data_IF_594135393870
#
_entry.id   IF_594135393870
#
_cell.length_a   1.000
_cell.length_b   1.000
_cell.length_c   1.000
_cell.angle_alpha   90.00
_cell.angle_beta   90.00
_cell.angle_gamma   90.00
#
_symmetry.space_group_name_H-M   'P 1'
#
loop_
_entity.id
_entity.type
_entity.pdbx_description
1 polymer ?
#
# COMPACT_ATOMS: atom_id res chain seq x y z
N UNK A 1 17.22 -1.21 1.53
CA UNK A 1 16.30 -1.81 0.32
C UNK A 1 15.49 -0.44 -0.18
N UNK A 2 15.55 -0.35 -1.22
CA UNK A 2 14.63 0.48 -1.53
C UNK A 2 12.94 0.62 -1.51
N UNK A 3 12.69 2.37 -0.89
CA UNK A 3 10.99 2.17 -1.10
C UNK A 3 10.50 3.08 -1.90
N UNK A 4 10.04 2.63 -3.13
CA UNK A 4 9.80 3.52 -4.24
C UNK A 4 8.22 4.48 -3.80
N UNK A 5 8.24 5.47 -3.74
CA UNK A 5 6.94 6.13 -3.31
C UNK A 5 6.02 6.35 -4.58
N UNK A 6 4.95 6.53 -4.42
CA UNK A 6 3.72 7.02 -5.05
C UNK A 6 3.16 7.97 -4.39
N UNK A 7 3.80 9.74 -4.84
CA UNK A 7 3.66 10.56 -4.24
C UNK A 7 4.06 12.01 -5.20
N UNK A 8 3.81 12.91 -4.92
CA UNK A 8 4.24 14.36 -5.62
C UNK A 8 3.86 15.34 -4.67
N UNK A 9 4.71 16.82 -5.19
CA UNK A 9 4.35 17.68 -3.85
C UNK A 9 3.23 18.38 -2.81
N UNK A 10 2.28 18.32 -4.12
CA UNK A 10 1.15 18.31 -2.93
C UNK A 10 0.79 17.39 -1.93
N UNK A 11 0.84 16.42 -1.70
CA UNK A 11 0.97 15.57 -0.91
C UNK A 11 2.46 15.20 0.11
N UNK A 12 2.85 16.15 0.12
CA UNK A 12 4.67 16.20 0.83
C UNK A 12 4.13 16.19 2.20
N UNK A 13 3.55 16.69 3.19
CA UNK A 13 2.75 16.58 4.03
C UNK A 13 2.37 14.98 4.67
N UNK A 14 1.50 14.47 3.61
CA UNK A 14 1.14 12.96 3.88
C UNK A 14 2.32 12.02 3.48
N UNK A 15 2.78 12.34 2.81
CA UNK A 15 4.39 11.24 2.77
C UNK A 15 5.54 11.51 3.55
N UNK A 16 5.62 12.59 4.20
CA UNK A 16 6.46 12.49 5.53
C UNK A 16 5.52 12.09 6.81
N UNK A 17 4.17 12.09 7.04
CA UNK A 17 3.49 11.51 7.76
C UNK A 17 3.39 10.06 7.65
N UNK A 18 3.21 9.51 6.79
CA UNK A 18 3.59 7.69 5.88
C UNK A 18 4.54 7.22 6.47
N UNK A 19 6.07 8.13 6.14
CA UNK A 19 7.18 7.90 6.20
C UNK A 19 7.45 7.89 8.15
N UNK A 20 6.92 8.50 8.47
CA UNK A 20 7.14 8.85 10.12
C UNK A 20 6.03 7.54 10.85
N UNK A 21 5.22 7.61 10.52
CA UNK A 21 4.35 6.08 10.72
C UNK A 21 5.17 5.14 10.69
N UNK A 22 5.76 4.59 9.66
CA UNK A 22 6.63 3.69 9.24
C UNK A 22 8.24 3.67 10.51
N UNK A 23 8.43 4.60 10.75
CA UNK A 23 9.60 4.95 11.66
C UNK A 23 8.71 4.36 13.20
N UNK A 24 7.92 4.78 13.73
CA UNK A 24 7.12 4.54 14.64
C UNK A 24 6.69 2.99 14.57
N UNK A 25 6.19 2.69 14.20
CA UNK A 25 5.60 0.93 13.72
C UNK A 25 6.68 0.12 13.26
N UNK A 26 7.97 0.79 12.97
CA UNK A 26 9.16 -0.21 12.24
C UNK A 26 10.50 0.72 12.68
N UNK A 27 11.16 0.61 13.92
CA UNK A 27 11.49 1.64 13.80
C UNK A 27 13.28 1.80 13.19
N UNK A 28 13.34 0.52 12.86
CA UNK A 28 14.73 -0.44 12.17
C UNK A 28 14.35 -1.10 11.02
N UNK A 29 13.54 -0.21 10.64
CA UNK A 29 12.70 -1.06 9.21
C UNK A 29 14.11 -0.58 8.00
N UNK A 30 14.24 -1.14 6.77
CA UNK A 30 15.15 -1.86 6.24
C UNK A 30 15.20 -0.66 5.13
N UNK A 31 14.34 0.55 5.00
CA UNK A 31 13.75 1.26 4.24
C UNK A 31 14.78 2.33 3.61
N UNK A 32 15.24 2.97 2.30
CA UNK A 32 15.70 4.24 2.21
C UNK A 32 14.43 4.66 1.05
N UNK A 33 13.37 5.47 1.64
CA UNK A 33 12.15 6.13 0.50
C UNK A 33 13.01 6.71 -0.36
N UNK A 34 12.57 6.24 -1.36
CA UNK A 34 12.71 7.52 -2.61
C UNK A 34 11.37 7.70 -3.46
N UNK A 35 11.53 9.15 -3.17
CA UNK A 35 10.69 10.13 -3.19
C UNK A 35 10.77 11.37 -4.51
N UNK A 36 9.97 10.94 -5.57
CA UNK A 36 9.61 11.94 -6.20
C UNK A 36 9.11 13.35 -5.80
N UNK A 37 10.00 14.25 -6.48
CA UNK A 37 9.50 15.99 -6.32
C UNK A 37 9.89 16.44 -7.58
N UNK A 38 8.81 17.80 -8.12
CA UNK A 38 8.97 18.52 -8.67
C UNK A 38 9.86 19.94 -8.27
N UNK A 39 9.51 20.41 -7.35
CA UNK A 39 9.88 21.79 -6.62
C UNK A 39 9.70 21.77 -5.06
N UNK A 40 9.49 20.80 -4.52
CA UNK A 40 9.66 21.11 -2.59
C UNK A 40 10.63 19.86 -2.27
N UNK A 41 11.84 19.46 -3.26
CA UNK A 41 12.85 18.46 -2.86
C UNK A 41 13.07 18.54 -1.25
N UNK A 42 14.22 17.42 -1.04
CA UNK A 42 14.72 17.23 0.63
C UNK A 42 16.13 17.28 0.30
N UNK A 43 16.58 17.17 1.46
CA UNK A 43 17.97 16.25 1.97
C UNK A 43 18.14 15.06 1.99
N UNK A 44 18.53 14.21 1.00
CA UNK A 44 19.08 13.35 1.13
C UNK A 44 19.86 12.84 2.48
N UNK A 45 19.43 11.66 3.11
CA UNK A 45 20.00 10.61 3.93
C UNK A 45 20.23 9.19 3.29
N UNK A 46 20.60 8.51 4.74
CA UNK A 46 20.51 7.00 4.45
C UNK A 46 19.12 6.70 4.39
N UNK A 47 17.99 6.73 5.29
CA UNK A 47 16.72 6.88 5.03
C UNK A 47 16.03 7.30 3.94
N UNK A 48 16.29 8.51 3.52
CA UNK A 48 15.73 9.28 2.40
C UNK A 48 16.55 10.15 1.03
N UNK A 49 16.02 9.44 -0.01
CA UNK A 49 16.52 9.94 -1.30
C UNK A 49 15.23 10.66 -2.21
N UNK A 50 15.34 11.91 -2.27
CA UNK A 50 14.97 12.50 -3.26
C UNK A 50 15.18 12.86 -5.28
N UNK A 51 14.47 12.57 -5.62
CA UNK A 51 14.83 12.42 -6.62
C UNK A 51 13.48 13.73 -7.84
N UNK A 52 14.66 14.23 -8.44
CA UNK A 52 13.40 14.93 -9.22
C UNK A 52 12.81 14.33 -10.80
N UNK A 53 11.53 14.39 -10.58
CA UNK A 53 10.69 13.99 -11.78
C UNK A 53 9.54 14.85 -12.35
N UNK A 54 9.22 14.14 -13.48
CA UNK A 54 7.87 14.85 -13.69
C UNK A 54 6.48 13.91 -12.76
N UNK A 55 5.54 14.56 -12.71
CA UNK A 55 4.63 13.86 -11.90
C UNK A 55 3.75 15.29 -10.97
N UNK A 56 3.60 16.48 -11.45
CA UNK A 56 2.75 17.33 -10.77
C UNK A 56 1.63 17.17 -10.90
N UNK A 57 1.34 16.84 -12.10
CA UNK A 57 -0.26 16.25 -12.62
C UNK A 57 -0.32 14.70 -12.61
N UNK A 58 -1.68 13.80 -12.43
CA UNK A 58 -1.91 12.94 -12.73
C UNK A 58 -1.61 12.11 -13.75
N UNK A 59 -1.53 12.46 -15.36
CA UNK A 59 -1.03 12.37 -16.37
C UNK A 59 0.24 12.33 -16.64
N UNK A 60 1.13 12.74 -15.26
CA UNK A 60 2.37 12.19 -15.61
C UNK A 60 3.35 11.00 -14.39
N UNK A 61 1.92 10.43 -14.22
CA UNK A 61 2.40 9.17 -12.77
C UNK A 61 3.23 8.10 -13.31
N UNK A 62 2.42 7.70 -14.60
CA UNK A 62 3.43 6.78 -14.63
C UNK A 62 5.02 6.96 -15.54
N UNK A 63 5.35 8.25 -15.89
CA UNK A 63 6.25 8.86 -16.38
C UNK A 63 7.63 9.06 -15.05
N UNK A 64 6.86 9.46 -13.77
CA UNK A 64 7.47 10.05 -12.69
C UNK A 64 7.87 8.52 -11.74
N UNK A 65 6.71 7.46 -12.06
CA UNK A 65 7.18 5.94 -11.21
C UNK A 65 8.56 5.46 -11.88
N UNK A 66 8.58 5.54 -13.45
CA UNK A 66 9.21 4.77 -14.44
C UNK A 66 10.74 5.44 -14.20
N UNK A 67 10.78 6.85 -13.95
CA UNK A 67 12.28 7.28 -13.62
C UNK A 67 12.82 7.29 -12.19
N UNK A 68 11.63 6.33 -11.10
CA UNK A 68 12.11 6.40 -9.82
C UNK A 68 13.32 5.14 -9.94
N UNK A 69 12.88 4.33 -11.00
CA UNK A 69 13.41 2.86 -11.17
C UNK A 69 13.93 2.97 -11.85
N UNK A 70 15.12 4.06 -12.62
CA UNK A 70 15.49 3.69 -13.85
C UNK A 70 16.90 3.27 -13.91
N UNK A 71 17.41 3.68 -12.60
CA UNK A 71 18.91 2.96 -12.35
C UNK A 71 18.40 1.59 -11.73
N UNK A 72 17.49 1.19 -11.25
CA UNK A 72 17.25 -0.15 -10.55
C UNK A 72 17.25 -1.35 -11.85
N UNK A 73 18.19 -2.50 -11.42
CA UNK A 73 17.84 -4.07 -12.25
C UNK A 73 16.33 -4.55 -11.91
N UNK A 74 16.09 -5.19 -12.94
CA UNK A 74 14.53 -5.45 -13.28
C UNK A 74 14.52 -6.88 -12.04
N UNK A 75 15.50 -7.42 -11.24
CA UNK A 75 15.22 -8.71 -10.16
C UNK A 75 15.65 -7.84 -8.73
N UNK A 76 15.66 -6.60 -8.97
CA UNK A 76 16.01 -6.08 -7.58
C UNK A 76 14.60 -6.12 -7.06
N UNK A 77 14.64 -6.01 -5.11
CA UNK A 77 13.27 -6.24 -4.59
C UNK A 77 13.45 -4.55 -4.12
N UNK A 78 11.89 -4.20 -4.41
CA UNK A 78 11.59 -2.94 -3.84
C UNK A 78 10.44 -2.93 -2.89
N UNK A 79 10.45 -2.17 -2.15
CA UNK A 79 8.99 -1.74 -1.16
C UNK A 79 8.33 -0.65 -1.85
N UNK A 80 6.78 -0.98 -2.84
CA UNK A 80 6.05 -0.51 -3.26
C UNK A 80 5.88 0.47 -2.26
N UNK A 81 5.25 1.81 -2.45
CA UNK A 81 4.24 2.52 -1.10
C UNK A 81 3.82 3.52 -1.54
N UNK A 82 2.46 3.85 -1.21
CA UNK A 82 1.60 5.04 -1.87
C UNK A 82 1.51 6.15 -0.65
N UNK A 83 1.49 6.77 -0.25
CA UNK A 83 1.18 8.07 0.06
C UNK A 83 -0.66 8.06 0.58
N UNK A 84 -1.19 7.83 -0.04
CA UNK A 84 -2.25 7.19 0.05
C UNK A 84 -2.68 6.28 1.08
N UNK A 85 -1.60 5.85 1.56
CA UNK A 85 -1.91 4.68 2.97
C UNK A 85 -0.47 5.00 4.05
N UNK A 86 -0.43 4.49 4.99
CA UNK A 86 0.18 4.76 6.10
C UNK A 86 -0.04 3.42 7.09
N UNK A 87 1.38 3.09 7.48
CA UNK A 87 1.25 1.70 8.14
C UNK A 87 0.57 2.46 9.65
N UNK A 88 -0.70 1.42 10.19
CA UNK A 88 -0.83 1.64 11.49
C UNK A 88 -0.77 0.61 12.64
N UNK A 89 -0.41 -0.57 11.57
CA UNK A 89 0.38 -1.80 12.88
C UNK A 89 0.71 -2.57 11.47
N UNK A 90 2.03 -3.21 12.34
CA UNK A 90 2.71 -4.55 11.48
C UNK A 90 3.24 -5.28 12.19
N UNK A 91 2.84 -6.24 12.12
CA UNK A 91 3.61 -7.87 12.70
C UNK A 91 4.78 -8.16 12.26
N UNK A 92 6.14 -7.36 12.60
CA UNK A 92 7.37 -7.11 11.95
C UNK A 92 7.95 -8.61 12.32
N UNK A 93 8.16 -9.27 13.19
CA UNK A 93 8.69 -10.43 13.04
C UNK A 93 8.14 -11.64 11.63
N UNK A 94 7.25 -11.63 11.85
CA UNK A 94 6.45 -12.55 10.89
C UNK A 94 6.41 -11.82 8.82
N UNK A 95 6.47 -10.27 8.85
CA UNK A 95 7.47 -9.54 8.11
C UNK A 95 8.46 -10.03 7.46
N UNK A 96 9.41 -10.20 8.48
CA UNK A 96 10.91 -10.20 8.42
C UNK A 96 11.49 -11.59 7.75
N UNK A 97 10.32 -12.66 8.60
CA UNK A 97 10.00 -14.01 8.03
C UNK A 97 9.93 -14.23 6.50
N UNK A 98 9.29 -13.81 6.07
CA UNK A 98 8.18 -13.65 5.37
C UNK A 98 9.07 -12.96 3.72
N UNK A 99 9.57 -11.83 4.07
CA UNK A 99 10.80 -11.20 3.42
C UNK A 99 11.81 -12.27 2.80
N UNK A 100 12.52 -12.38 3.93
CA UNK A 100 13.70 -13.60 4.05
C UNK A 100 12.96 -14.68 3.20
N UNK A 101 11.83 -15.42 2.96
CA UNK A 101 11.46 -16.25 2.31
C UNK A 101 11.07 -15.22 0.81
N UNK A 102 10.40 -14.16 0.62
CA UNK A 102 10.61 -13.99 -1.09
C UNK A 102 11.79 -13.53 -1.76
N UNK A 103 12.98 -12.81 -0.56
CA UNK A 103 14.51 -13.07 -1.36
C UNK A 103 15.03 -14.43 -1.68
N UNK A 104 14.98 -15.82 -1.05
CA UNK A 104 14.91 -17.06 -1.58
C UNK A 104 14.20 -17.32 -2.66
N UNK A 105 12.82 -17.25 -2.52
CA UNK A 105 12.04 -17.74 -3.68
C UNK A 105 12.23 -17.53 -4.78
N UNK A 106 13.04 -18.31 -6.12
CA UNK A 106 13.26 -17.82 -6.87
C UNK A 106 12.33 -17.03 -7.99
N UNK A 107 10.70 -17.88 -8.07
CA UNK A 107 9.78 -17.97 -8.39
C UNK A 107 8.46 -16.86 -8.10
N UNK A 108 9.17 -16.01 -6.77
CA UNK A 108 7.68 -15.21 -5.90
C UNK A 108 8.64 -13.57 -6.94
N UNK A 109 7.96 -12.71 -7.28
CA UNK A 109 8.22 -11.89 -7.98
C UNK A 109 7.25 -10.35 -7.32
N UNK A 110 6.33 -10.78 -6.28
CA UNK A 110 5.83 -9.56 -4.96
C UNK A 110 4.66 -10.28 -4.08
N UNK A 111 4.81 -9.51 -2.99
CA UNK A 111 3.78 -10.07 -1.46
C UNK A 111 3.65 -8.85 -0.72
N UNK A 112 2.45 -9.07 -0.82
CA UNK A 112 1.50 -7.97 0.14
C UNK A 112 1.08 -8.91 1.33
N UNK A 113 0.91 -8.16 2.26
CA UNK A 113 0.45 -8.46 4.12
C UNK A 113 -0.54 -8.05 4.57
N UNK A 114 -1.42 -7.51 3.53
CA UNK A 114 -2.61 -6.82 3.78
C UNK A 114 -3.86 -7.10 2.58
N UNK A 115 -4.08 -8.35 2.72
CA UNK A 115 -5.67 -8.85 2.06
C UNK A 115 -7.15 -8.25 2.52
N UNK A 116 -7.57 -7.47 1.99
CA UNK A 116 -8.17 -6.44 1.95
C UNK A 116 -9.67 -6.40 1.21
N UNK A 117 -10.55 -5.82 0.74
CA UNK A 117 -11.85 -5.67 -0.60
C UNK A 117 -11.18 -7.04 -1.06
N UNK A 118 -11.87 -6.53 -2.47
CA UNK A 118 -11.99 -7.22 -3.64
C UNK A 118 -11.53 -9.11 -3.14
N UNK A 119 -9.86 -8.98 -2.43
CA UNK A 119 -9.59 -10.06 -2.35
C UNK A 119 -10.16 -11.01 -1.20
N UNK A 120 -10.58 -10.27 -0.66
CA UNK A 120 -11.58 -10.98 0.45
C UNK A 120 -13.29 -11.33 0.04
N UNK A 121 -13.32 -10.33 -0.19
CA UNK A 121 -14.94 -10.02 -0.65
C UNK A 121 -14.82 -11.12 -1.86
N UNK A 122 -14.25 -10.89 -2.99
CA UNK A 122 -14.50 -11.76 -4.07
C UNK A 122 -13.08 -12.93 -4.41
N UNK A 123 -12.50 -13.40 -3.47
CA UNK A 123 -11.60 -14.44 -3.68
C UNK A 123 -11.17 -15.22 -4.87
N UNK A 124 -12.38 -15.67 -5.25
CA UNK A 124 -12.32 -16.27 -6.36
C UNK A 124 -12.11 -15.57 -7.82
N UNK A 125 -12.53 -14.39 -7.96
CA UNK A 125 -11.67 -13.72 -9.17
C UNK A 125 -10.38 -13.49 -9.53
N UNK A 126 -10.05 -13.03 -8.25
CA UNK A 126 -8.64 -12.63 -8.05
C UNK A 126 -7.66 -13.28 -7.31
N UNK A 127 -7.54 -14.56 -6.66
CA UNK A 127 -6.62 -15.28 -6.29
C UNK A 127 -6.92 -16.84 -7.03
N UNK A 128 -5.88 -17.44 -7.39
CA UNK A 128 -5.72 -18.68 -7.27
C UNK A 128 -6.21 -19.47 -6.49
N UNK A 129 -6.69 -20.57 -6.46
CA UNK A 129 -7.36 -21.38 -5.69
C UNK A 129 -6.06 -22.53 -4.75
N UNK A 130 -5.14 -22.67 -4.96
CA UNK A 130 -3.83 -23.20 -4.54
C UNK A 130 -3.38 -22.45 -3.51
N UNK A 131 -3.06 -22.82 -2.13
CA UNK A 131 -2.11 -22.73 -1.14
C UNK A 131 -0.93 -23.08 -1.00
N UNK A 132 0.09 -21.76 -0.59
CA UNK A 132 1.24 -22.22 -0.66
C UNK A 132 1.63 -21.92 0.44
N UNK A 133 2.15 -23.06 1.53
CA UNK A 133 2.81 -22.92 2.99
C UNK A 133 3.83 -22.70 3.13
N UNK A 134 4.80 -21.99 3.82
CA UNK A 134 6.54 -21.19 3.82
C UNK A 134 6.86 -22.35 5.03
N UNK A 135 8.20 -22.40 5.46
CA UNK A 135 8.54 -22.66 6.23
C UNK A 135 8.09 -22.58 7.82
N UNK A 136 8.01 -21.63 7.87
CA UNK A 136 7.21 -20.88 9.37
C UNK A 136 5.88 -21.00 9.50
N UNK A 137 5.21 -21.85 8.18
CA UNK A 137 4.00 -22.18 8.31
C UNK A 137 2.50 -21.09 7.80
N UNK A 138 3.25 -19.92 7.30
CA UNK A 138 2.31 -19.18 6.62
C UNK A 138 2.12 -19.62 5.65
N UNK A 139 0.83 -19.15 5.37
CA UNK A 139 -0.27 -19.36 3.85
C UNK A 139 -0.32 -18.34 2.89
N UNK A 140 0.35 -18.39 1.61
CA UNK A 140 0.64 -17.61 0.58
C UNK A 140 -0.43 -17.51 -0.35
N UNK A 141 -1.48 -16.94 -0.98
CA UNK A 141 -2.35 -16.91 -1.85
C UNK A 141 -1.70 -16.50 -3.22
N UNK A 142 -1.56 -17.01 -4.30
CA UNK A 142 -1.32 -16.25 -5.49
C UNK A 142 -2.47 -15.20 -5.81
N UNK A 143 -1.94 -14.07 -6.63
CA UNK A 143 -2.76 -13.25 -6.97
C UNK A 143 -3.42 -13.30 -8.52
N UNK A 144 -4.28 -13.61 -9.38
CA UNK A 144 -4.47 -13.39 -10.66
C UNK A 144 -4.44 -12.39 -11.19
N UNK A 145 -4.39 -11.22 -11.11
CA UNK A 145 -4.17 -9.98 -11.50
C UNK A 145 -3.42 -8.68 -10.24
N UNK A 146 -3.93 -7.45 -11.47
CA UNK A 146 -3.48 -6.36 -10.42
C UNK A 146 -4.42 -5.87 -9.32
N UNK A 147 -5.29 -6.54 -8.91
CA UNK A 147 -5.88 -6.26 -7.70
C UNK A 147 -5.26 -5.41 -6.62
N UNK A 148 -5.58 -4.55 -5.85
CA UNK A 148 -4.33 -4.22 -4.91
C UNK A 148 -3.08 -3.94 -5.24
N UNK A 149 -2.54 -3.77 -6.32
CA UNK A 149 -1.47 -3.35 -6.44
C UNK A 149 -1.08 -2.00 -5.80
N UNK A 150 -2.16 -1.06 -5.42
CA UNK A 150 -1.53 0.41 -4.75
C UNK A 150 -1.38 0.05 -3.42
N UNK A 151 -1.83 -1.23 -2.84
CA UNK A 151 -1.16 -1.39 -1.39
C UNK A 151 -0.17 -1.43 -1.52
N UNK A 152 0.91 -1.55 -0.04
CA UNK A 152 2.14 -1.17 0.58
C UNK A 152 2.49 -2.81 0.52
N UNK A 153 3.87 -2.98 -0.62
CA UNK A 153 3.89 -4.41 -0.91
C UNK A 153 5.33 -4.59 -1.48
N UNK A 154 5.89 -5.28 -1.52
CA UNK A 154 7.23 -6.32 -1.25
C UNK A 154 7.21 -6.33 -3.19
N UNK A 155 7.64 -5.62 -4.04
CA UNK A 155 7.84 -6.19 -5.51
C UNK A 155 9.21 -6.01 -5.91
N UNK A 156 9.55 -6.85 -7.00
CA UNK A 156 10.67 -6.73 -8.15
C UNK A 156 10.47 -5.48 -9.27
N UNK A 157 11.27 -5.08 -8.86
CA UNK A 157 11.46 -3.90 -9.97
C UNK A 157 10.34 -4.53 -11.84
N UNK A 158 10.96 -5.16 -11.90
CA UNK A 158 9.90 -5.64 -13.33
C UNK A 158 8.76 -5.72 -13.04
N UNK A 159 8.21 -6.20 -12.32
CA UNK A 159 6.60 -5.40 -11.78
C UNK A 159 6.75 -4.07 -12.06
N UNK A 160 6.88 -3.58 -11.17
CA UNK A 160 6.28 -2.51 -11.40
C UNK A 160 6.45 -1.48 -12.55
N UNK A 161 8.04 -1.72 -13.30
CA UNK A 161 8.82 -1.45 -14.82
C UNK A 161 7.40 -1.75 -15.91
N UNK A 162 7.00 -2.90 -15.62
CA UNK A 162 6.48 -3.44 -16.73
C UNK A 162 4.75 -2.89 -16.65
N UNK A 163 4.25 -2.88 -14.99
CA UNK A 163 3.24 -2.57 -15.14
C UNK A 163 2.69 -0.90 -15.57
N UNK A 164 3.79 0.03 -15.16
CA UNK A 164 3.85 1.54 -15.45
C UNK A 164 4.00 1.48 -16.76
N UNK A 165 4.90 0.47 -17.55
CA UNK A 165 4.93 0.77 -19.22
C UNK A 165 3.88 0.02 -19.96
N UNK A 166 2.72 -0.58 -18.86
CA UNK A 166 2.16 -0.66 -20.04
C UNK A 166 0.65 0.49 -19.81
N UNK A 167 0.47 1.14 -18.65
CA UNK A 167 0.14 1.95 -18.17
C UNK A 167 -0.39 3.28 -19.62
N UNK A 168 -1.36 3.60 -19.93
CA UNK A 168 -1.50 4.79 -20.83
C UNK A 168 -0.65 5.38 -20.19
N UNK A 169 0.23 6.52 -21.20
CA UNK A 169 1.08 7.33 -21.00
C UNK A 169 0.90 8.66 -20.44
N UNK A 170 -0.50 9.11 -20.51
CA UNK A 170 -1.58 9.87 -19.38
C UNK A 170 -2.42 9.98 -19.50
N UNK A 171 -2.61 8.90 -18.46
CA UNK A 171 -4.11 8.34 -17.40
C UNK A 171 -4.97 10.03 -17.31
N UNK A 172 -6.36 9.85 -17.45
CA UNK A 172 -6.50 11.35 -17.00
C UNK A 172 -6.78 11.67 -15.55
N UNK A 173 -6.55 10.85 -14.94
CA UNK A 173 -6.59 11.29 -13.25
C UNK A 173 -6.17 10.08 -12.67
N UNK A 174 -5.49 9.95 -11.27
CA UNK A 174 -5.06 8.98 -11.01
C UNK A 174 -6.16 8.07 -10.15
N UNK A 175 -7.39 8.46 -10.42
CA UNK A 175 -8.52 7.51 -10.23
C UNK A 175 -8.48 6.60 -11.21
N UNK A 176 -8.63 7.23 -12.12
CA UNK A 176 -9.25 6.54 -13.59
C UNK A 176 -7.58 4.84 -13.71
N UNK A 177 -6.63 4.85 -12.99
CA UNK A 177 -5.67 4.21 -13.27
C UNK A 177 -6.40 3.03 -12.52
N UNK A 178 -7.10 3.29 -11.72
CA UNK A 178 -8.04 2.00 -10.99
C UNK A 178 -9.02 1.11 -12.24
N UNK A 179 -9.21 1.63 -12.90
CA UNK A 179 -10.31 0.97 -13.76
C UNK A 179 -8.86 0.27 -15.32
N UNK A 180 -8.12 1.53 -15.60
CA UNK A 180 -7.16 1.16 -16.49
C UNK A 180 -6.04 -0.17 -16.17
N UNK A 181 -5.79 -0.37 -14.77
CA UNK A 181 -4.95 -1.59 -14.35
C UNK A 181 -5.52 -2.81 -14.92
N UNK A 182 -7.00 -3.09 -15.13
CA UNK A 182 -7.89 -4.21 -15.05
C UNK A 182 -7.73 -4.77 -16.98
N UNK A 183 -7.27 -3.59 -17.68
CA UNK A 183 -6.71 -3.84 -19.14
C UNK A 183 -5.13 -4.46 -19.20
N UNK A 184 -4.33 -4.00 -18.37
CA UNK A 184 -3.21 -4.30 -18.16
C UNK A 184 -3.10 -6.14 -18.62
N UNK A 185 -2.90 -7.19 -18.89
CA UNK A 185 -2.31 -8.53 -18.84
C UNK A 185 -1.16 -8.48 -18.07
N UNK A 186 -1.20 -9.10 -17.08
CA UNK A 186 0.09 -10.07 -15.74
C UNK A 186 0.45 -10.90 -16.10
N UNK A 187 1.41 -10.87 -16.39
CA UNK A 187 2.88 -12.17 -17.10
C UNK A 187 2.05 -13.10 -16.12
N UNK A 188 2.22 -14.30 -16.39
CA UNK A 188 2.32 -15.41 -15.78
C UNK A 188 3.99 -15.79 -14.75
N UNK A 189 5.01 -15.16 -15.45
CA UNK A 189 6.19 -15.09 -14.82
C UNK A 189 5.80 -14.41 -13.46
N UNK A 190 5.01 -12.95 -13.54
CA UNK A 190 4.93 -11.75 -12.53
C UNK A 190 4.04 -12.47 -11.35
N UNK A 191 4.87 -13.74 -10.61
CA UNK A 191 3.95 -14.14 -9.38
C UNK A 191 3.83 -13.71 -8.06
N UNK A 192 2.70 -12.91 -8.00
CA UNK A 192 2.07 -12.09 -6.89
C UNK A 192 1.59 -12.46 -5.83
N UNK A 193 1.62 -12.54 -4.27
CA UNK A 193 1.09 -13.24 -3.66
C UNK A 193 0.56 -12.58 -2.50
N UNK A 194 -0.44 -12.57 -1.67
CA UNK A 194 -0.57 -12.18 -0.52
C UNK A 194 -0.82 -13.25 0.67
N UNK A 195 -0.47 -12.38 1.48
CA UNK A 195 -0.72 -13.57 2.71
C UNK A 195 -2.56 -13.79 3.45
N UNK A 196 -2.70 -14.56 3.38
CA UNK A 196 -4.08 -15.94 4.05
C UNK A 196 -4.60 -14.81 5.06
N UNK A 197 -3.92 -14.38 6.06
CA UNK A 197 -4.04 -13.49 7.21
C UNK A 197 -3.02 -12.02 7.05
N UNK A 198 -3.96 -11.31 8.13
CA UNK A 198 -3.06 -9.67 7.99
C UNK A 198 -1.88 -9.60 8.84
N UNK A 199 -0.90 -9.26 8.20
CA UNK A 199 0.22 -8.77 8.81
C UNK A 199 0.73 -7.45 8.70
N UNK A 200 -0.07 -6.73 7.92
CA UNK A 200 -0.12 -5.63 7.82
C UNK A 200 -1.55 -4.43 8.11
N UNK A 201 -1.46 -3.71 8.75
CA UNK A 201 -2.72 -2.82 8.52
C UNK A 201 -2.47 -1.54 8.40
N UNK A 202 -3.45 -1.24 7.24
CA UNK A 202 -3.23 0.39 6.78
C UNK A 202 -4.18 1.54 7.50
N UNK A 203 -4.08 2.78 7.36
CA UNK A 203 -4.88 3.85 7.28
C UNK A 203 -5.19 4.36 5.83
N UNK A 204 -5.90 4.50 5.31
CA UNK A 204 -6.16 5.54 4.49
C UNK A 204 -6.03 7.10 4.53
N UNK A 205 -5.26 7.47 3.39
CA UNK A 205 -4.60 9.24 4.08
C UNK A 205 -5.60 9.71 3.60
N UNK A 206 -5.91 10.16 1.99
CA UNK A 206 -7.41 10.43 1.43
C UNK A 206 -8.52 9.75 0.72
N UNK A 207 -9.66 10.19 1.24
CA UNK A 207 -10.90 9.93 -0.02
C UNK A 207 -10.98 11.04 -0.80
N UNK A 208 -11.20 10.54 -2.33
CA UNK A 208 -11.27 11.29 -3.23
C UNK A 208 -10.90 13.27 -3.04
N UNK A 209 -9.48 13.20 -2.79
CA UNK A 209 -8.83 14.20 -2.37
C UNK A 209 -8.96 14.88 -1.36
N UNK A 210 -9.77 14.56 -0.57
CA UNK A 210 -9.63 14.92 0.84
C UNK A 210 -9.13 13.72 2.13
N UNK A 211 -8.62 14.89 2.89
CA UNK A 211 -7.90 13.59 4.46
C UNK A 211 -8.79 13.31 4.67
N UNK A 212 -8.54 12.00 5.48
CA UNK A 212 -9.52 11.04 6.04
C UNK A 212 -9.45 11.43 7.42
N UNK A 213 -10.19 11.19 8.82
CA UNK A 213 -10.20 11.36 10.04
C UNK A 213 -9.36 10.95 10.44
N UNK A 214 -8.61 9.49 10.10
CA UNK A 214 -7.96 8.62 10.98
C UNK A 214 -6.69 9.26 10.31
N UNK A 215 -6.45 9.79 9.14
CA UNK A 215 -5.18 10.46 8.69
C UNK A 215 -4.58 11.63 9.75
N UNK A 216 -6.13 12.79 9.65
CA UNK A 216 -6.14 14.05 9.89
C UNK A 216 -5.59 13.96 11.49
N UNK A 217 -6.45 13.02 12.03
CA UNK A 217 -6.07 12.92 13.52
C UNK A 217 -4.48 12.64 14.07
N UNK A 218 -3.85 11.73 13.13
CA UNK A 218 -2.67 11.04 13.32
C UNK A 218 -1.48 12.39 13.33
N UNK A 219 -1.70 13.12 12.26
CA UNK A 219 -1.03 14.33 11.31
C UNK A 219 -1.19 15.51 12.53
N UNK A 220 -2.31 15.85 13.10
CA UNK A 220 -2.66 16.56 13.96
C UNK A 220 -1.28 16.05 15.11
N UNK A 221 -1.06 14.58 15.58
CA UNK A 221 -0.54 14.28 16.84
C UNK A 221 1.03 14.77 16.41
N UNK A 222 1.30 14.37 15.23
CA UNK A 222 2.52 14.34 15.01
C UNK A 222 3.46 16.14 14.81
N UNK A 223 2.49 16.91 15.10
CA UNK A 223 3.01 18.18 14.76
C UNK A 223 3.64 18.50 13.45
N UNK A 224 3.52 17.88 12.62
CA UNK A 224 3.80 17.94 11.05
C UNK A 224 2.81 19.00 9.99
N UNK A 225 2.75 19.74 9.81
CA UNK A 225 2.18 21.14 9.49
C UNK A 225 0.82 20.54 8.05
N UNK A 226 -0.07 21.14 8.11
CA UNK A 226 -0.67 20.62 7.01
C UNK A 226 -1.21 21.76 6.32
N UNK A 227 -0.84 21.74 4.64
CA UNK A 227 -1.22 22.80 3.80
C UNK A 227 -2.89 22.81 3.66
N UNK A 228 -2.65 24.43 3.31
CA UNK A 228 -4.59 24.73 3.41
C UNK A 228 -5.65 23.58 2.42
N UNK A 229 -5.29 22.94 1.96
CA UNK A 229 -6.21 22.27 1.41
C UNK A 229 -6.35 20.85 2.22
N UNK A 230 -5.33 20.29 2.86
CA UNK A 230 -6.03 19.36 4.07
C UNK A 230 -6.09 19.57 5.55
N UNK A 231 -6.55 21.04 5.83
CA UNK A 231 -6.80 21.55 6.98
C UNK A 231 -8.18 20.82 7.62
N UNK A 232 -9.34 20.48 6.45
CA UNK A 232 -10.44 19.78 6.61
C UNK A 232 -10.24 18.53 6.72
N UNK A 233 -10.79 17.27 7.55
CA UNK A 233 -10.95 16.32 6.97
C UNK A 233 -12.14 16.13 6.57
N UNK A 234 -12.31 14.90 5.84
CA UNK A 234 -13.87 14.37 5.33
C UNK A 234 -14.70 13.68 6.19
N UNK A 235 -14.04 13.02 7.52
CA UNK A 235 -14.73 12.74 8.70
C UNK A 235 -15.10 11.46 8.71
N UNK A 236 -14.12 10.81 7.79
CA UNK A 236 -14.68 9.27 7.65
C UNK A 236 -13.25 8.70 8.16
N UNK A 237 -13.83 7.06 8.80
CA UNK A 237 -12.56 6.61 9.18
C UNK A 237 -12.14 5.58 8.76
N UNK A 238 -11.39 5.36 7.82
CA UNK A 238 -10.57 4.09 7.23
C UNK A 238 -9.64 3.85 6.98
N UNK A 239 -9.29 2.08 7.06
CA UNK A 239 -8.12 1.56 6.58
C UNK A 239 -8.41 -0.02 6.30
N UNK A 240 -7.54 -0.54 5.46
CA UNK A 240 -7.25 -1.27 5.00
C UNK A 240 -6.58 -2.46 6.18
N UNK A 241 -7.39 -3.77 5.78
CA UNK A 241 -6.97 -4.98 6.77
C UNK A 241 -7.88 -4.75 7.96
N UNK A 242 -7.57 -6.18 9.00
CA UNK A 242 -8.17 -5.81 10.07
C UNK A 242 -7.38 -6.37 11.16
N UNK A 243 -7.23 -5.64 12.42
CA UNK A 243 -6.59 -5.99 13.41
C UNK A 243 -6.81 -7.23 13.89
N UNK A 244 -5.93 -8.34 14.34
CA UNK A 244 -6.27 -9.01 15.19
C UNK A 244 -6.91 -9.19 16.58
N UNK A 245 -7.86 -9.66 16.68
CA UNK A 245 -8.82 -9.86 17.75
C UNK A 245 -9.92 -8.81 17.21
N UNK A 246 -10.17 -7.82 15.98
CA UNK A 246 -10.93 -7.36 15.84
C UNK A 246 -12.42 -7.60 15.67
N UNK A 247 -12.45 -8.94 15.34
CA UNK A 247 -14.17 -9.98 14.94
C UNK A 247 -14.63 -10.46 16.42
N UNK A 248 -13.62 -10.41 17.62
CA UNK A 248 -14.09 -10.46 18.80
C UNK A 248 -15.29 -9.61 19.50
N UNK A 249 -14.63 -7.92 19.23
CA UNK A 249 -15.17 -7.05 19.70
C UNK A 249 -16.54 -6.50 19.24
N UNK A 250 -16.25 -6.73 17.46
CA UNK A 250 -17.85 -5.91 16.82
C UNK A 250 -18.76 -7.14 16.81
N UNK A 251 -18.81 -8.50 16.92
CA UNK A 251 -19.67 -9.27 17.31
C UNK A 251 -20.28 -9.05 18.85
N UNK A 252 -19.73 -8.62 19.71
CA UNK A 252 -20.20 -8.22 20.73
C UNK A 252 -20.81 -6.94 21.41
N UNK A 253 -20.27 -5.56 20.31
CA UNK A 253 -21.17 -4.50 19.92
C UNK A 253 -22.59 -5.18 19.32
N UNK A 254 -22.16 -4.87 18.57
CA UNK A 254 -23.90 -5.79 17.44
C UNK A 254 -24.93 -6.66 17.96
N UNK A 255 -24.87 -7.60 18.80
CA UNK A 255 -25.27 -8.24 19.60
C UNK A 255 -25.95 -7.34 20.50
N UNK A 256 -25.67 -6.17 21.26
CA UNK A 256 -25.95 -5.32 21.97
C UNK A 256 -26.83 -4.69 21.71
N UNK A 257 -26.73 -3.86 20.54
CA UNK A 257 -27.56 -2.67 19.63
C UNK A 257 -29.15 -3.15 18.50
N UNK A 258 -29.44 -4.79 18.66
CA UNK A 258 -30.65 -5.16 18.10
C UNK A 258 -31.37 -5.23 18.93
N UNK A 259 -32.29 -4.42 18.85
CA UNK A 259 -33.58 -5.06 19.92
C UNK A 259 -34.14 -6.57 19.81
N UNK A 260 -34.45 -7.14 20.76
CA UNK A 260 -34.67 -8.16 19.83
C UNK A 260 -36.38 -8.06 19.95
N UNK A 261 -36.73 -8.28 19.02
CA UNK A 261 -38.13 -8.01 18.37
C UNK A 261 -39.08 -9.05 19.17
N UNK A 262 -39.86 -8.84 20.50
CA UNK A 262 -41.03 -9.55 21.18
C UNK A 262 -41.42 -10.01 19.75
N UNK A 263 -41.86 -10.92 19.60
CA UNK A 263 -43.12 -12.14 18.91
C UNK A 263 -44.03 -11.67 20.05
N UNK A 264 -45.42 -11.04 19.47
CA UNK A 264 -46.40 -11.11 20.28
C UNK A 264 -47.15 -11.85 19.16
N UNK A 265 -48.22 -12.91 19.88
CA UNK A 265 -49.44 -13.87 19.52
C UNK A 265 -50.27 -12.76 18.61
#
# INVERSE_FOLDING_TARGET
MKAIVLTFDRHRAITEHMILQYKRVWPDHPFCFRIPYQNLGGINSDQLEYLKTPGETPEEIPAAALELLADLPEEEWVYWCSDDKYPIWLEIERIGELMDYALEAADISGLLFCRTRVTLDQPELTLYPNERLTASGNVLLERRSWYQIWIHQFLRVKVLRYFFTKMPPHPPSAKAMDELKNAIVKPDDFRLFVTKENFAVFGESTQRGRITRNCFDSIKRSGIELPEWFQRSNGQWVTMGELPGWQKSWKKWTRRLLPVRRKTN
#
